data_IF_529705937494
#
_entry.id   IF_529705937494
#
_cell.length_a   1.000
_cell.length_b   1.000
_cell.length_c   1.000
_cell.angle_alpha   90.00
_cell.angle_beta   90.00
_cell.angle_gamma   90.00
#
_symmetry.space_group_name_H-M   'P 1'
#
loop_
_entity.id
_entity.type
_entity.pdbx_description
1 polymer ?
#
# COMPACT_ATOMS: atom_id res chain seq x y z
N UNK A 1 22.87 17.34 -3.88
CA UNK A 1 22.35 16.70 -3.59
C UNK A 1 20.54 16.98 -3.83
N UNK A 2 20.17 17.10 -5.09
CA UNK A 2 18.67 17.69 -5.02
C UNK A 2 17.73 16.35 -4.63
N UNK A 3 17.26 16.81 -4.06
CA UNK A 3 16.10 16.39 -2.96
C UNK A 3 15.10 16.88 -3.64
N UNK A 4 14.76 15.74 -5.23
CA UNK A 4 13.89 16.89 -6.14
C UNK A 4 13.01 15.84 -5.42
N UNK A 5 11.94 16.56 -4.42
CA UNK A 5 10.58 16.15 -3.96
C UNK A 5 9.85 15.31 -5.30
N UNK A 6 8.96 13.92 -4.61
CA UNK A 6 8.50 13.63 -5.49
C UNK A 6 7.19 14.30 -5.65
N UNK A 7 6.48 15.28 -6.29
CA UNK A 7 5.55 16.24 -6.41
C UNK A 7 4.52 15.19 -5.70
N UNK A 8 3.68 15.67 -4.84
CA UNK A 8 2.16 15.42 -4.41
C UNK A 8 1.36 15.28 -5.35
N UNK A 9 1.63 15.20 -6.17
CA UNK A 9 0.83 15.07 -7.73
C UNK A 9 0.61 13.99 -8.42
N UNK A 10 1.62 12.84 -8.02
CA UNK A 10 1.61 11.72 -8.08
C UNK A 10 0.68 11.20 -7.31
N UNK A 11 0.32 11.05 -6.04
CA UNK A 11 -0.96 10.47 -4.92
C UNK A 11 -2.05 11.07 -5.73
N UNK A 12 -2.23 12.13 -5.95
CA UNK A 12 -3.70 12.47 -6.71
C UNK A 12 -3.91 11.18 -8.26
N UNK A 13 -2.72 11.34 -9.08
CA UNK A 13 -3.44 10.38 -9.83
C UNK A 13 -3.16 8.37 -9.55
N UNK A 14 -2.85 8.26 -8.18
CA UNK A 14 -3.10 7.00 -7.65
C UNK A 14 -3.96 6.68 -6.39
N UNK A 15 -4.20 7.69 -6.33
CA UNK A 15 -5.20 7.38 -4.39
C UNK A 15 -6.39 7.86 -5.58
N UNK A 16 -7.40 6.18 -5.35
CA UNK A 16 -8.71 6.00 -5.49
C UNK A 16 -9.42 7.25 -4.99
N UNK A 17 -10.73 7.85 -6.00
CA UNK A 17 -11.23 9.16 -6.04
C UNK A 17 -12.57 8.58 -5.15
N UNK A 18 -13.33 9.41 -4.38
CA UNK A 18 -14.47 9.43 -3.90
C UNK A 18 -15.38 7.64 -3.67
N UNK A 19 -15.90 7.29 -4.18
CA UNK A 19 -16.56 5.93 -4.05
C UNK A 19 -15.60 4.58 -3.75
N UNK A 20 -14.26 4.84 -4.91
CA UNK A 20 -13.71 3.72 -4.22
C UNK A 20 -12.33 4.21 -3.47
N UNK A 21 -12.06 5.37 -2.99
CA UNK A 21 -11.55 5.61 -2.01
C UNK A 21 -12.47 5.14 -0.50
N UNK A 22 -13.60 5.20 -0.60
CA UNK A 22 -14.35 4.77 0.46
C UNK A 22 -14.34 3.71 1.04
N UNK A 23 -14.33 2.71 -0.54
CA UNK A 23 -14.64 1.23 -0.81
C UNK A 23 -13.12 0.70 -0.60
N UNK A 24 -11.71 1.09 -0.23
CA UNK A 24 -10.80 0.49 -0.42
C UNK A 24 -10.65 0.93 0.99
N UNK A 25 -10.77 1.92 1.87
CA UNK A 25 -10.40 2.25 2.82
C UNK A 25 -11.78 1.52 3.89
N UNK A 26 -12.68 1.02 3.42
CA UNK A 26 -13.24 -0.41 3.73
C UNK A 26 -12.88 -1.24 3.76
N UNK A 27 -12.58 -1.89 3.30
CA UNK A 27 -11.65 -3.16 2.37
C UNK A 27 -10.51 -3.73 3.63
N UNK A 28 -9.88 -2.06 3.63
CA UNK A 28 -8.42 -2.39 4.53
C UNK A 28 -8.81 -2.64 5.66
N UNK A 29 -9.78 -2.06 6.85
CA UNK A 29 -10.68 -2.01 7.98
C UNK A 29 -11.37 -3.84 8.38
N UNK A 30 -11.87 -4.11 6.94
CA UNK A 30 -12.78 -5.18 7.63
C UNK A 30 -11.37 -5.96 7.57
N UNK A 31 -10.64 -6.38 5.58
CA UNK A 31 -9.93 -7.66 6.07
C UNK A 31 -8.81 -7.42 7.37
N UNK A 32 -8.66 -6.23 7.85
CA UNK A 32 -7.26 -6.58 9.13
C UNK A 32 -7.76 -7.43 10.20
N UNK A 33 -9.37 -8.09 10.39
CA UNK A 33 -9.98 -9.10 10.58
C UNK A 33 -9.28 -10.55 10.53
N UNK A 34 -8.93 -10.59 9.48
CA UNK A 34 -7.93 -11.90 9.21
C UNK A 34 -9.46 -12.84 7.75
N UNK A 35 -10.15 -12.37 7.90
CA UNK A 35 -11.52 -13.26 6.78
C UNK A 35 -11.87 -12.48 5.73
N UNK A 36 -12.33 -13.31 4.91
CA UNK A 36 -12.67 -12.86 3.31
C UNK A 36 -14.22 -11.72 3.98
N UNK A 37 -14.36 -10.60 2.88
CA UNK A 37 -15.38 -9.94 3.41
C UNK A 37 -16.38 -9.93 2.16
N UNK A 38 -17.58 -9.84 2.57
CA UNK A 38 -18.69 -9.75 1.40
C UNK A 38 -18.48 -8.35 0.71
N UNK A 39 -18.81 -8.71 -0.60
CA UNK A 39 -19.64 -6.90 -1.35
C UNK A 39 -20.29 -6.25 -0.36
N UNK A 40 -21.56 -6.51 0.06
CA UNK A 40 -22.43 -6.13 0.92
C UNK A 40 -21.79 -5.77 2.09
N UNK A 41 -21.06 -6.33 3.06
CA UNK A 41 -20.28 -5.73 3.84
C UNK A 41 -19.47 -4.64 3.70
N UNK A 42 -18.82 -5.02 2.77
CA UNK A 42 -18.26 -3.68 2.00
C UNK A 42 -18.65 -2.31 1.62
N UNK A 43 -19.94 -2.12 1.35
CA UNK A 43 -20.94 -1.24 0.69
C UNK A 43 -21.29 -0.64 1.99
N UNK A 44 -21.59 -1.69 2.75
CA UNK A 44 -22.34 -0.99 4.08
C UNK A 44 -21.18 -0.21 4.95
N UNK A 45 -19.86 -0.87 5.29
CA UNK A 45 -18.75 -0.26 6.19
C UNK A 45 -18.20 0.88 5.21
N UNK A 46 -18.26 1.15 3.98
CA UNK A 46 -18.44 2.34 3.43
C UNK A 46 -18.87 3.59 2.84
N UNK A 47 -20.32 2.87 3.00
CA UNK A 47 -21.29 3.94 3.16
C UNK A 47 -22.32 4.58 1.67
N UNK A 48 -21.63 3.55 0.54
CA UNK A 48 -22.34 4.07 -0.49
C UNK A 48 -22.24 2.79 -1.04
N UNK A 49 -23.31 2.73 -2.42
CA UNK A 49 -23.36 1.42 -3.08
C UNK A 49 -22.23 0.52 -3.64
N UNK A 50 -21.71 -0.14 -3.65
CA UNK A 50 -20.39 -1.01 -4.03
C UNK A 50 -20.66 -1.04 -5.62
N UNK A 51 -21.63 -0.96 -6.43
CA UNK A 51 -22.01 -1.26 -7.88
C UNK A 51 -21.02 -2.52 -8.56
N UNK A 52 -20.90 -2.29 -9.44
CA UNK A 52 -19.71 -3.21 -10.29
C UNK A 52 -18.24 -3.10 -9.22
N UNK A 53 -17.42 -4.12 -8.68
CA UNK A 53 -16.24 -3.48 -8.20
C UNK A 53 -15.10 -3.95 -9.92
N UNK A 54 -15.42 -4.52 -10.61
CA UNK A 54 -14.58 -4.85 -11.86
C UNK A 54 -14.09 -3.66 -12.44
N UNK A 55 -15.36 -2.49 -12.38
CA UNK A 55 -15.20 -0.92 -12.77
C UNK A 55 -14.25 -0.46 -12.09
N UNK A 56 -13.75 -0.51 -10.80
CA UNK A 56 -12.76 -0.09 -10.56
C UNK A 56 -11.68 0.36 -11.29
N UNK A 57 -10.43 1.61 -11.30
CA UNK A 57 -9.28 0.89 -11.91
C UNK A 57 -8.37 -0.09 -11.58
N UNK A 58 -8.70 -0.73 -9.82
CA UNK A 58 -8.17 -2.13 -9.86
C UNK A 58 -8.63 -3.20 -9.88
N UNK A 59 -10.07 -3.13 -10.56
CA UNK A 59 -11.10 -4.09 -10.19
C UNK A 59 -10.70 -5.61 -10.57
N UNK A 60 -9.92 -5.32 -11.89
CA UNK A 60 -9.19 -7.01 -12.47
C UNK A 60 -8.53 -7.71 -11.40
N UNK A 61 -7.79 -6.73 -10.68
CA UNK A 61 -6.59 -7.41 -9.68
C UNK A 61 -7.30 -7.60 -8.10
N UNK A 62 -8.38 -7.17 -7.87
CA UNK A 62 -9.29 -7.61 -6.75
C UNK A 62 -9.28 -9.55 -6.50
N UNK A 63 -8.65 -9.33 -5.71
CA UNK A 63 -8.82 -10.88 -5.00
C UNK A 63 -9.95 -11.97 -4.67
N UNK A 64 -10.90 -12.97 -5.17
CA UNK A 64 -12.14 -13.20 -4.27
C UNK A 64 -11.85 -14.54 -4.14
N UNK A 65 -12.20 -15.14 -3.37
CA UNK A 65 -12.59 -16.85 -3.19
C UNK A 65 -13.61 -17.26 -3.83
N UNK A 66 -13.97 -18.43 -3.84
CA UNK A 66 -15.06 -19.54 -4.43
C UNK A 66 -16.55 -19.10 -4.31
N UNK A 67 -16.55 -18.48 -3.26
CA UNK A 67 -18.02 -17.52 -2.79
C UNK A 67 -17.83 -16.29 -3.51
N UNK A 68 -16.99 -15.43 -4.00
CA UNK A 68 -17.23 -14.52 -4.53
C UNK A 68 -17.09 -13.07 -3.66
N UNK A 69 -16.42 -13.40 -2.27
CA UNK A 69 -16.07 -12.99 -1.21
C UNK A 69 -14.65 -12.05 -1.61
N UNK A 70 -14.31 -11.32 -1.06
CA UNK A 70 -12.79 -10.24 -1.27
C UNK A 70 -12.35 -10.80 -0.43
N UNK A 71 -11.15 -11.60 -1.07
CA UNK A 71 -9.55 -12.05 -0.09
C UNK A 71 -8.66 -10.91 0.10
N UNK A 72 -8.84 -9.89 -1.23
CA UNK A 72 -7.52 -8.91 -1.41
C UNK A 72 -7.96 -7.97 -1.96
N UNK A 73 -7.59 -6.54 -1.93
CA UNK A 73 -7.72 -5.46 -2.20
C UNK A 73 -6.11 -4.25 -1.64
N UNK A 74 -4.86 -4.58 -2.19
CA UNK A 74 -4.22 -4.04 -1.01
C UNK A 74 -3.22 -5.08 -0.57
N UNK A 75 -3.90 -4.85 0.42
CA UNK A 75 -4.02 -6.08 1.73
C UNK A 75 -4.73 -7.30 1.76
N UNK A 76 -4.29 -8.48 1.70
CA UNK A 76 -4.93 -9.85 1.12
C UNK A 76 -4.42 -10.86 2.34
N UNK A 77 -5.36 -11.90 2.18
CA UNK A 77 -5.41 -13.10 3.29
C UNK A 77 -4.24 -13.77 1.99
N UNK A 78 -4.05 -13.41 0.91
CA UNK A 78 -3.04 -14.49 -0.21
C UNK A 78 -1.62 -13.88 0.54
N UNK A 79 -0.70 -15.56 0.67
CA UNK A 79 0.48 -15.04 0.75
C UNK A 79 1.35 -13.98 0.01
N UNK A 80 1.93 -13.45 0.41
CA UNK A 80 3.39 -13.02 -0.77
C UNK A 80 4.27 -12.06 -0.18
N UNK A 81 5.27 -12.00 -0.58
CA UNK A 81 6.67 -11.76 0.34
C UNK A 81 6.72 -10.42 1.36
N UNK A 82 5.46 -9.94 1.32
CA UNK A 82 5.84 -8.89 2.14
C UNK A 82 4.15 -9.36 3.27
N UNK A 83 4.76 -10.04 4.19
CA UNK A 83 3.91 -10.25 5.66
C UNK A 83 3.63 -8.98 6.22
N UNK A 84 2.40 -8.81 6.93
CA UNK A 84 1.80 -7.80 7.34
C UNK A 84 0.52 -8.49 8.59
N UNK A 85 1.38 -8.30 9.81
CA UNK A 85 0.88 -8.78 11.15
C UNK A 85 -0.06 -7.46 11.44
N UNK A 86 -0.89 -6.97 11.45
CA UNK A 86 -2.00 -6.56 12.31
C UNK A 86 -3.08 -6.61 13.33
N UNK A 87 -3.12 -6.04 14.51
CA UNK A 87 -4.26 -6.64 15.48
C UNK A 87 -4.42 -8.42 15.72
N UNK A 88 -3.18 -8.63 15.72
CA UNK A 88 -3.07 -10.02 15.99
C UNK A 88 -3.17 -11.41 15.11
N UNK A 89 -3.70 -10.81 13.72
CA UNK A 89 -3.78 -11.40 12.28
C UNK A 89 -2.89 -11.52 11.44
N UNK A 90 -2.37 -12.27 10.89
CA UNK A 90 -1.12 -12.45 9.89
C UNK A 90 -1.91 -12.00 8.41
N UNK A 91 -1.15 -11.09 7.84
CA UNK A 91 -1.54 -10.90 6.97
C UNK A 91 -0.89 -10.41 5.50
N UNK A 92 -1.32 -10.25 4.16
CA UNK A 92 0.34 -9.49 3.65
C UNK A 92 -0.44 -8.11 2.90
N UNK A 93 0.72 -8.14 1.91
CA UNK A 93 0.35 -6.45 1.15
C UNK A 93 1.06 -6.97 0.05
N UNK A 94 0.11 -6.53 -1.14
CA UNK A 94 0.73 -6.55 -2.58
C UNK A 94 2.07 -5.68 -2.91
N UNK A 95 2.62 -4.85 -2.17
CA UNK A 95 4.07 -4.31 -2.48
C UNK A 95 4.62 -3.62 -0.95
N UNK A 96 5.55 -3.30 -1.20
CA UNK A 96 6.44 -2.58 0.10
C UNK A 96 5.89 -1.54 0.45
N UNK A 97 5.32 -0.22 -0.46
CA UNK A 97 4.32 1.03 -0.35
C UNK A 97 3.07 0.88 0.67
N UNK A 98 2.52 -0.43 0.70
CA UNK A 98 1.53 -0.79 1.16
C UNK A 98 1.45 -0.89 2.86
N UNK A 99 2.61 -1.81 2.92
CA UNK A 99 2.84 -1.65 4.47
C UNK A 99 2.98 -0.41 5.01
N UNK A 100 3.59 0.34 4.16
CA UNK A 100 3.76 1.37 4.89
C UNK A 100 2.59 2.55 4.98
N UNK A 101 1.61 2.64 4.14
CA UNK A 101 0.48 3.32 4.22
C UNK A 101 -0.89 2.85 4.90
N UNK A 102 -0.88 1.58 5.11
CA UNK A 102 -2.43 0.68 5.32
C UNK A 102 -2.59 0.78 7.21
N UNK A 103 -1.34 0.54 7.42
CA UNK A 103 -1.50 0.63 9.43
C UNK A 103 -2.45 1.55 9.96
N UNK A 104 -2.11 3.29 9.16
CA UNK A 104 -2.83 4.49 9.22
C UNK A 104 -4.02 4.24 9.01
N UNK A 105 -4.56 3.75 7.89
CA UNK A 105 -5.59 3.42 7.41
C UNK A 105 -6.68 2.83 8.24
N UNK A 106 -6.49 2.13 8.64
CA UNK A 106 -6.73 0.28 9.67
C UNK A 106 -6.89 1.17 10.93
N UNK A 107 -6.12 1.97 11.28
CA UNK A 107 -5.98 3.07 12.73
C UNK A 107 -4.91 1.91 13.63
N UNK A 108 -4.47 1.03 13.11
CA UNK A 108 -3.38 -0.02 14.04
C UNK A 108 -2.08 0.05 13.80
N UNK A 109 -0.95 -0.50 14.56
CA UNK A 109 -0.09 -0.80 14.32
C UNK A 109 0.20 -2.34 13.80
N UNK A 110 1.21 -1.98 13.07
CA UNK A 110 1.65 -3.69 11.82
C UNK A 110 2.89 -3.52 11.96
N UNK A 111 3.49 -4.98 12.04
CA UNK A 111 4.44 -5.71 12.39
C UNK A 111 4.58 -6.21 10.82
N UNK A 112 6.22 -5.60 10.15
CA UNK A 112 6.03 -6.14 8.63
C UNK A 112 7.66 -6.78 8.57
N UNK A 113 7.51 -7.96 7.89
CA UNK A 113 8.74 -8.75 7.32
C UNK A 113 8.43 -8.95 5.77
N UNK A 114 9.25 -8.38 5.16
CA UNK A 114 9.70 -8.20 3.91
C UNK A 114 11.46 -9.35 3.26
N UNK A 115 11.17 -9.97 1.75
CA UNK A 115 12.32 -10.42 1.67
C UNK A 115 12.74 -8.75 0.72
N UNK A 116 13.98 -8.75 0.27
CA UNK A 116 14.84 -8.42 -0.61
C UNK A 116 15.24 -8.96 -1.91
N UNK A 117 14.55 -8.51 -2.82
CA UNK A 117 15.05 -9.72 -4.03
C UNK A 117 15.89 -9.42 -4.42
N UNK A 118 17.20 -8.70 -4.59
CA UNK A 118 18.40 -8.86 -4.58
C UNK A 118 19.58 -9.42 -3.91
N UNK A 119 18.99 -9.01 -2.52
CA UNK A 119 20.33 -9.92 -1.76
C UNK A 119 19.81 -11.23 -0.76
N UNK A 120 18.45 -11.36 -1.11
CA UNK A 120 17.40 -12.52 -0.55
C UNK A 120 16.99 -11.95 1.54
N UNK A 121 17.75 -10.84 1.63
CA UNK A 121 18.04 -10.71 2.86
C UNK A 121 16.76 -10.15 3.49
N UNK A 122 16.50 -10.40 4.94
CA UNK A 122 14.69 -10.38 5.15
C UNK A 122 14.85 -8.00 5.62
N UNK A 123 14.25 -7.93 5.70
CA UNK A 123 13.46 -6.09 5.92
C UNK A 123 12.09 -6.59 7.14
N UNK A 124 12.57 -6.01 7.92
CA UNK A 124 11.63 -5.81 9.33
C UNK A 124 11.58 -4.41 9.47
N UNK A 125 10.24 -4.04 9.90
CA UNK A 125 9.87 -3.02 10.61
C UNK A 125 8.34 -2.81 11.23
N UNK A 126 8.58 -2.15 12.20
CA UNK A 126 7.12 -1.67 12.71
C UNK A 126 7.01 -0.44 12.39
N UNK A 127 5.36 -0.33 12.11
CA UNK A 127 4.65 0.98 11.27
C UNK A 127 3.75 1.26 12.39
N UNK A 128 3.54 2.17 13.00
CA UNK A 128 2.49 2.71 13.81
C UNK A 128 2.00 3.89 13.26
N UNK A 129 0.88 4.47 13.36
CA UNK A 129 -0.26 5.52 13.03
C UNK A 129 0.35 6.80 13.81
N UNK A 130 0.69 6.52 14.98
CA UNK A 130 1.10 7.29 15.61
C UNK A 130 2.87 7.96 15.49
N UNK A 131 3.31 7.07 16.10
CA UNK A 131 4.91 7.40 16.08
C UNK A 131 5.88 6.97 14.99
N UNK A 132 5.11 6.50 13.54
CA UNK A 132 5.77 5.89 12.37
C UNK A 132 6.47 4.73 12.36
N UNK A 133 7.41 5.01 11.50
CA UNK A 133 8.29 3.70 10.79
C UNK A 133 9.33 3.52 12.39
N UNK A 134 9.36 2.26 13.12
CA UNK A 134 10.15 1.82 13.99
C UNK A 134 11.02 0.72 13.85
N UNK A 135 11.95 -0.15 14.63
CA UNK A 135 12.46 -1.49 14.89
C UNK A 135 12.68 -1.53 13.17
N UNK A 136 13.62 -0.80 12.22
CA UNK A 136 13.55 -0.36 11.16
C UNK A 136 15.11 -1.60 10.79
N UNK A 137 15.15 -3.20 10.33
CA UNK A 137 16.45 -3.56 9.97
C UNK A 137 15.99 -4.18 8.62
N UNK A 138 17.11 -4.09 8.21
CA UNK A 138 18.48 -3.33 8.18
C UNK A 138 17.91 -1.70 7.95
N UNK A 139 19.04 -1.34 8.92
CA UNK A 139 18.62 0.64 9.08
C UNK A 139 19.08 1.19 8.03
N UNK A 140 19.43 0.58 6.94
CA UNK A 140 19.78 1.18 5.50
C UNK A 140 19.06 1.22 4.56
N UNK A 141 17.58 -0.16 4.97
CA UNK A 141 17.02 -0.51 4.02
C UNK A 141 16.04 0.39 3.61
N UNK A 142 15.96 0.55 1.67
CA UNK A 142 15.31 1.30 1.37
C UNK A 142 13.96 0.41 0.30
N UNK A 143 12.81 1.75 -0.07
CA UNK A 143 11.88 1.19 -0.77
C UNK A 143 11.51 1.86 -2.20
N UNK A 144 11.57 1.48 -3.32
CA UNK A 144 11.13 1.43 -4.71
C UNK A 144 9.78 1.93 -4.54
N UNK A 145 9.45 2.89 -5.58
CA UNK A 145 8.41 3.69 -6.38
C UNK A 145 8.46 3.69 -7.76
N UNK A 146 7.26 3.04 -8.36
CA UNK A 146 6.95 3.17 -9.89
C UNK A 146 6.66 4.14 -9.80
N UNK A 147 7.05 5.05 -11.44
CA UNK A 147 7.35 5.87 -11.96
C UNK A 147 5.24 5.88 -12.13
N UNK A 148 4.46 6.78 -11.78
CA UNK A 148 3.06 6.46 -12.12
C UNK A 148 3.00 6.63 -13.75
N UNK A 149 3.63 7.53 -14.66
CA UNK A 149 3.64 6.89 -16.03
C UNK A 149 3.33 5.46 -16.34
N UNK A 150 3.89 4.46 -15.73
CA UNK A 150 4.31 3.30 -15.76
C UNK A 150 2.99 2.16 -15.73
N UNK A 151 2.30 3.09 -14.98
CA UNK A 151 0.58 2.41 -14.27
C UNK A 151 0.15 2.04 -15.97
N UNK A 152 -0.48 1.18 -15.50
CA UNK A 152 -1.35 0.30 -16.88
C UNK A 152 -2.65 0.19 -15.76
N UNK A 153 -4.08 1.00 -16.59
CA UNK A 153 -5.37 0.27 -16.08
C UNK A 153 -5.43 -1.52 -16.05
N UNK A 154 -5.93 -2.09 -15.88
CA UNK A 154 -6.49 -3.50 -15.55
C UNK A 154 -5.55 -4.21 -15.27
N UNK A 155 -4.35 -3.80 -15.23
CA UNK A 155 -3.05 -4.62 -14.64
C UNK A 155 -2.05 -4.05 -13.66
N UNK A 156 -2.64 -3.19 -12.74
CA UNK A 156 -2.39 -2.54 -11.55
C UNK A 156 -1.22 -3.01 -10.44
N UNK A 157 -1.75 -3.77 -10.16
CA UNK A 157 -1.12 -5.02 -9.48
C UNK A 157 0.18 -5.27 -10.25
N UNK A 158 0.30 -5.49 -11.29
CA UNK A 158 1.50 -6.59 -12.24
C UNK A 158 2.14 -4.88 -12.44
N UNK A 159 2.07 -3.76 -12.69
CA UNK A 159 2.76 -2.84 -13.35
C UNK A 159 2.73 -1.58 -12.17
N UNK A 160 2.43 -1.53 -10.94
CA UNK A 160 2.13 -0.74 -9.97
C UNK A 160 2.68 -1.51 -9.00
N UNK A 161 2.32 -2.41 -8.09
CA UNK A 161 2.42 -3.15 -6.99
C UNK A 161 3.39 -4.42 -7.41
N UNK A 162 3.41 -5.19 -7.58
CA UNK A 162 5.24 -6.12 -7.99
C UNK A 162 6.19 -5.54 -8.04
N UNK A 163 6.65 -4.61 -8.36
CA UNK A 163 7.94 -4.07 -8.73
C UNK A 163 8.45 -3.31 -7.55
N UNK A 164 7.38 -2.66 -7.02
CA UNK A 164 7.67 -1.77 -5.73
C UNK A 164 8.41 -2.65 -4.68
N UNK A 165 9.74 -2.99 -4.37
CA UNK A 165 10.03 -3.73 -3.29
C UNK A 165 10.74 -2.98 -2.12
N UNK A 166 10.78 -3.69 -1.07
CA UNK A 166 12.12 -3.28 -0.21
C UNK A 166 13.39 -3.80 -0.26
N UNK A 167 14.47 -3.29 -0.32
CA UNK A 167 15.74 -3.64 -0.48
C UNK A 167 16.45 -2.78 0.42
N UNK A 168 17.30 -4.51 0.67
CA UNK A 168 17.96 -4.02 2.12
C UNK A 168 19.29 -2.98 2.21
N UNK A 169 19.76 -2.55 1.32
CA UNK A 169 20.92 -1.84 1.17
C UNK A 169 20.97 -1.02 0.11
N UNK A 170 21.45 0.00 -0.06
CA UNK A 170 21.87 1.35 -1.14
C UNK A 170 22.08 0.65 -2.53
N UNK A 171 23.42 -0.29 -1.94
CA UNK A 171 23.88 -0.83 -3.35
C UNK A 171 23.09 -1.99 -3.72
N UNK A 172 22.32 -2.66 -3.16
CA UNK A 172 21.03 -3.38 -3.66
C UNK A 172 19.68 -2.82 -4.66
N UNK A 173 19.89 -1.28 -4.26
CA UNK A 173 18.69 -0.44 -4.71
C UNK A 173 19.33 0.20 -5.66
N UNK A 174 20.42 0.68 -6.04
CA UNK A 174 21.29 0.98 -7.52
C UNK A 174 21.01 -0.43 -8.76
N UNK A 175 21.36 -1.94 -7.74
CA UNK A 175 20.94 -2.54 -8.58
C UNK A 175 19.69 -2.63 -9.28
N UNK A 176 18.42 -2.70 -7.89
CA UNK A 176 17.35 -2.60 -8.81
C UNK A 176 16.90 -1.90 -9.52
N UNK A 177 17.30 -0.29 -9.74
CA UNK A 177 17.12 0.75 -10.71
C UNK A 177 17.58 0.19 -11.92
N UNK A 178 18.66 -0.26 -11.81
CA UNK A 178 19.33 -1.01 -13.99
C UNK A 178 18.38 -1.70 -14.63
N UNK A 179 17.99 -2.58 -13.26
CA UNK A 179 16.95 -3.47 -14.03
C UNK A 179 15.23 -2.50 -14.56
N UNK A 180 15.10 -1.55 -13.29
CA UNK A 180 13.58 -1.07 -13.55
C UNK A 180 14.36 0.68 -13.56
N UNK A 181 14.34 0.84 -14.96
CA UNK A 181 14.97 1.93 -15.05
C UNK A 181 13.57 2.94 -15.02
N UNK A 182 13.77 4.27 -13.95
CA UNK A 182 12.53 5.28 -13.93
C UNK A 182 12.13 5.13 -12.46
N UNK A 183 12.04 3.92 -11.86
CA UNK A 183 12.22 3.56 -10.29
C UNK A 183 12.66 4.77 -9.73
N UNK A 184 11.96 5.75 -8.29
CA UNK A 184 12.09 6.50 -7.51
C UNK A 184 12.19 5.27 -6.03
N UNK A 185 14.16 5.46 -5.81
CA UNK A 185 14.03 4.69 -4.79
C UNK A 185 14.36 5.52 -3.43
N UNK A 186 13.78 5.42 -2.27
CA UNK A 186 14.34 6.20 -1.01
C UNK A 186 14.55 5.36 0.68
N UNK A 187 15.47 5.95 1.15
CA UNK A 187 15.34 5.42 2.19
C UNK A 187 13.55 5.15 2.99
N UNK A 188 13.49 4.26 3.57
CA UNK A 188 12.52 3.68 4.53
C UNK A 188 11.91 4.95 5.18
N UNK A 189 12.54 5.38 6.14
CA UNK A 189 12.18 6.39 6.72
C UNK A 189 11.80 7.64 6.02
N UNK A 190 12.51 8.23 5.16
CA UNK A 190 12.14 9.11 4.01
C UNK A 190 10.65 8.75 3.23
N UNK A 191 10.61 7.64 2.75
CA UNK A 191 9.41 7.40 1.92
C UNK A 191 8.42 7.02 2.76
N UNK A 192 8.20 7.00 3.93
CA UNK A 192 7.55 7.35 4.99
C UNK A 192 6.63 8.46 5.54
N UNK A 193 7.58 9.55 5.43
CA UNK A 193 7.41 10.87 5.99
C UNK A 193 6.91 11.60 4.79
N UNK A 194 7.71 11.68 3.58
CA UNK A 194 7.53 12.06 2.27
C UNK A 194 6.48 11.51 1.17
N UNK A 195 6.13 10.15 1.41
CA UNK A 195 4.82 9.50 0.67
C UNK A 195 4.17 9.16 1.56
N UNK A 196 3.95 7.63 2.29
CA UNK A 196 3.13 7.09 2.75
C UNK A 196 2.20 7.75 4.07
N UNK A 197 3.27 8.48 4.77
CA UNK A 197 1.86 9.34 5.21
C UNK A 197 0.85 10.22 5.01
N UNK A 198 1.29 10.99 4.22
CA UNK A 198 0.86 12.21 3.19
C UNK A 198 -0.56 11.27 2.21
N UNK A 199 -0.14 9.93 1.42
CA UNK A 199 -0.61 9.56 1.30
C UNK A 199 -2.10 8.52 2.13
N UNK A 200 -1.79 8.02 3.29
CA UNK A 200 -2.99 7.97 4.02
C UNK A 200 -3.39 8.90 4.69
N UNK A 201 -3.31 10.06 4.98
CA UNK A 201 -3.89 11.05 5.59
C UNK A 201 -5.20 11.59 4.18
N UNK A 202 -4.62 11.39 3.23
CA UNK A 202 -5.45 11.80 1.96
C UNK A 202 -6.81 10.40 1.81
N UNK A 203 -6.28 9.15 2.39
CA UNK A 203 -6.86 7.78 1.94
C UNK A 203 -8.13 7.55 3.22
N UNK A 204 -8.14 8.74 4.51
CA UNK A 204 -8.49 8.81 5.50
C UNK A 204 -9.57 9.82 5.66
N UNK A 205 -9.20 10.81 4.85
CA UNK A 205 -9.85 12.16 5.01
C UNK A 205 -10.91 12.07 4.30
N UNK A 206 -12.52 11.77 4.87
CA UNK A 206 -13.73 11.62 4.23
C UNK A 206 -13.90 12.98 3.27
N UNK A 207 -13.25 13.94 3.14
CA UNK A 207 -14.00 15.04 2.24
C UNK A 207 -12.28 15.99 1.80
N UNK A 208 -12.59 16.49 0.93
CA UNK A 208 -12.30 17.76 0.02
C UNK A 208 -13.68 18.97 0.82
N UNK A 209 -14.10 18.63 2.14
CA UNK A 209 -14.45 19.81 3.00
C UNK A 209 -13.29 20.69 2.66
N UNK A 210 -13.70 21.75 2.26
CA UNK A 210 -13.02 23.21 2.33
C UNK A 210 -13.84 23.81 3.41
N UNK A 211 -13.04 23.94 5.03
CA UNK A 211 -13.40 24.33 6.18
C UNK A 211 -14.83 25.54 5.54
N UNK A 212 -15.66 25.23 5.99
CA UNK A 212 -16.90 25.97 6.02
C UNK A 212 -16.35 27.64 6.74
N UNK A 213 -15.94 28.39 5.91
CA UNK A 213 -15.85 29.93 6.71
C UNK A 213 -16.67 30.46 6.94
#
# INVERSE_FOLDING_TARGET
MSTDSIPADVFATIAPADRDRALLRAALRLLAHGAPVTVTELAAAAGVDAGDLEETPIGADIEYDEQGRVLGWGLTLNPTPHRFTVAGHQLYTWCAPDTLVFPAVIGASAHVESECPVTVSAVRLTVDPVTGVTDLQPAAAMVAFVDPAGIRGGQVRATCCNPQMFLATPDAAEQWRSEHPGMTVLPVADAYTQLARPLAEALIDPAGEAPCC
#
